data_IF_660293951261
#
_entry.id   IF_660293951261
#
_cell.length_a   1.000
_cell.length_b   1.000
_cell.length_c   1.000
_cell.angle_alpha   90.00
_cell.angle_beta   90.00
_cell.angle_gamma   90.00
#
_symmetry.space_group_name_H-M   'P 1'
#
loop_
_entity.id
_entity.type
_entity.pdbx_description
1 polymer ?
#
# COMPACT_ATOMS: atom_id res chain seq x y z
N UNK A 1 17.45 7.56 3.96
CA UNK A 1 16.62 7.03 3.03
C UNK A 1 14.84 7.43 3.33
N UNK A 2 14.43 7.88 2.57
CA UNK A 2 12.70 8.03 2.52
C UNK A 2 12.20 6.91 2.32
N UNK A 3 11.42 6.47 2.98
CA UNK A 3 10.48 5.08 3.24
C UNK A 3 9.78 4.93 2.10
N UNK A 4 9.59 3.82 1.65
CA UNK A 4 8.31 2.82 0.57
C UNK A 4 7.50 2.74 1.41
N UNK A 5 6.26 3.11 1.15
CA UNK A 5 4.89 2.71 1.65
C UNK A 5 3.83 2.22 0.71
N UNK A 6 3.94 0.86 0.71
CA UNK A 6 2.78 0.86 -0.46
C UNK A 6 1.07 0.78 -0.11
N UNK A 7 0.70 1.29 -0.83
CA UNK A 7 -1.30 1.15 -1.00
C UNK A 7 -2.13 0.48 -1.41
N UNK A 8 -2.45 -0.67 -1.02
CA UNK A 8 -2.99 -2.02 -1.37
C UNK A 8 -4.38 -1.59 -0.93
N UNK A 9 -5.39 -1.88 -1.84
CA UNK A 9 -6.88 -1.57 -2.22
C UNK A 9 -7.74 -2.25 -3.54
N UNK A 10 -9.01 -1.36 -3.38
CA UNK A 10 -9.79 -1.84 -4.57
C UNK A 10 -9.14 -1.25 -5.98
N UNK A 11 -9.29 -2.23 -7.12
CA UNK A 11 -8.91 -1.92 -7.98
C UNK A 11 -9.85 -0.62 -8.84
N UNK A 12 -10.48 -1.85 -9.00
CA UNK A 12 -12.04 -1.31 -9.49
C UNK A 12 -12.68 -1.84 -8.75
N UNK A 13 -14.33 -0.67 -8.43
CA UNK A 13 -15.70 -1.42 -8.11
C UNK A 13 -15.94 -0.11 -7.25
N UNK A 14 -17.55 -0.43 -6.76
CA UNK A 14 -18.13 0.25 -6.05
C UNK A 14 -17.24 1.00 -4.56
N UNK A 15 -16.44 0.00 -4.17
CA UNK A 15 -16.26 -0.09 -3.03
C UNK A 15 -15.02 0.99 -3.45
N UNK A 16 -14.37 1.26 -4.73
CA UNK A 16 -12.69 1.88 -4.90
C UNK A 16 -13.81 3.35 -5.24
N UNK A 17 -14.64 3.49 -5.79
CA UNK A 17 -15.42 4.96 -5.77
C UNK A 17 -15.91 5.74 -4.09
N UNK A 18 -16.43 4.74 -3.56
CA UNK A 18 -16.49 5.00 -1.98
C UNK A 18 -15.24 5.58 -0.82
N UNK A 19 -14.36 4.71 -1.77
CA UNK A 19 -12.44 4.75 -1.58
C UNK A 19 -11.51 6.06 -1.71
N UNK A 20 -12.79 6.99 -2.94
CA UNK A 20 -11.72 7.73 -3.59
C UNK A 20 -11.30 9.35 -2.91
N UNK A 21 -11.97 9.56 -1.98
CA UNK A 21 -11.58 10.97 -1.04
C UNK A 21 -10.85 10.41 0.22
N UNK A 22 -10.71 9.07 0.38
CA UNK A 22 -9.72 8.87 2.04
C UNK A 22 -8.35 8.16 1.13
N UNK A 23 -8.71 7.97 0.01
CA UNK A 23 -7.27 7.18 -0.83
C UNK A 23 -6.92 8.63 -1.17
N UNK A 24 -7.10 9.49 -1.38
CA UNK A 24 -6.65 10.96 -1.94
C UNK A 24 -5.79 11.64 -0.68
N UNK A 25 -6.61 11.58 0.90
CA UNK A 25 -6.01 12.05 1.66
C UNK A 25 -4.90 11.21 2.24
N UNK A 26 -5.28 10.50 1.73
CA UNK A 26 -3.53 8.75 2.60
C UNK A 26 -2.75 8.96 1.57
N UNK A 27 -2.49 9.02 0.28
CA UNK A 27 -1.53 9.44 -0.50
C UNK A 27 -0.63 10.83 -0.29
N UNK A 28 -1.39 12.17 -0.12
CA UNK A 28 -1.45 13.32 0.32
C UNK A 28 -0.49 12.92 1.55
N UNK A 29 -1.13 12.41 2.55
CA UNK A 29 -0.38 12.20 4.33
C UNK A 29 1.15 11.56 3.97
N UNK A 30 0.92 10.43 2.84
CA UNK A 30 2.19 10.22 2.64
C UNK A 30 3.67 10.65 2.09
N UNK A 31 2.93 11.59 1.02
CA UNK A 31 3.63 12.43 0.61
C UNK A 31 4.16 13.73 2.04
N UNK A 32 3.50 14.27 2.44
CA UNK A 32 3.88 15.10 3.72
C UNK A 32 4.95 14.58 4.72
N UNK A 33 4.57 13.53 4.95
CA UNK A 33 5.09 12.28 5.64
C UNK A 33 6.83 12.12 5.24
N UNK A 34 7.35 12.88 3.82
CA UNK A 34 8.41 12.91 3.11
C UNK A 34 8.52 11.14 2.55
N UNK A 35 7.52 10.10 2.83
CA UNK A 35 7.65 9.11 1.88
C UNK A 35 7.23 8.98 0.65
N UNK A 36 7.86 7.75 0.41
CA UNK A 36 7.67 7.43 -1.35
C UNK A 36 6.45 6.87 -1.37
N UNK A 37 5.56 6.89 -2.16
CA UNK A 37 4.15 6.31 -2.18
C UNK A 37 4.51 5.37 -3.07
N UNK A 38 3.92 3.61 -3.19
CA UNK A 38 4.32 2.50 -3.94
C UNK A 38 2.69 2.24 -4.28
N UNK A 39 2.55 1.75 -5.16
CA UNK A 39 1.28 1.47 -5.81
C UNK A 39 1.07 0.25 -7.02
N UNK A 40 0.02 -0.35 -6.85
CA UNK A 40 -0.08 -1.36 -8.34
C UNK A 40 -0.15 -1.06 -9.67
N UNK A 41 0.22 0.66 -9.41
CA UNK A 41 -0.36 0.89 -11.15
C UNK A 41 -1.41 0.43 -11.44
N UNK A 42 -2.66 0.35 -10.86
CA UNK A 42 -3.98 -0.12 -11.36
C UNK A 42 -5.31 1.36 -10.90
N UNK A 43 -6.01 1.45 -11.14
CA UNK A 43 -7.24 1.44 -11.25
C UNK A 43 -7.72 2.13 -9.98
N UNK A 44 -8.40 2.82 -9.05
CA UNK A 44 -9.01 2.50 -8.09
C UNK A 44 -8.47 3.33 -7.03
N UNK A 45 -8.36 2.78 -5.68
CA UNK A 45 -7.73 2.97 -4.61
C UNK A 45 -6.05 3.26 -4.86
N UNK A 46 -5.25 2.73 -5.40
CA UNK A 46 -3.95 2.94 -6.16
C UNK A 46 -3.79 3.91 -7.01
N UNK A 47 -5.02 4.15 -7.81
CA UNK A 47 -5.16 5.53 -8.35
C UNK A 47 -5.29 7.01 -7.97
N UNK A 48 -6.07 7.12 -7.14
CA UNK A 48 -6.56 8.02 -5.82
C UNK A 48 -5.33 8.55 -5.29
N UNK A 49 -4.57 6.90 -4.58
CA UNK A 49 -3.41 7.83 -3.37
C UNK A 49 -2.37 8.33 -4.35
N UNK A 50 -2.03 7.45 -5.63
CA UNK A 50 -1.11 7.95 -6.01
C UNK A 50 -1.38 9.99 -6.87
N UNK A 51 -2.28 10.13 -7.55
CA UNK A 51 -3.45 11.23 -7.67
C UNK A 51 -2.95 12.32 -6.23
N UNK A 52 -3.39 11.84 -4.83
CA UNK A 52 -3.32 12.57 -3.62
C UNK A 52 -1.70 12.78 -3.49
N UNK A 53 -0.88 12.06 -3.38
CA UNK A 53 1.11 12.14 -3.41
C UNK A 53 0.80 13.51 -4.40
N UNK A 54 1.19 13.20 -5.65
CA UNK A 54 1.28 13.93 -6.35
C UNK A 54 0.63 15.26 -6.59
N UNK A 55 -0.07 15.42 -6.07
CA UNK A 55 -1.00 17.08 -5.36
C UNK A 55 -0.16 17.66 -4.08
N UNK A 56 0.27 16.75 -2.94
CA UNK A 56 1.40 16.91 -2.25
C UNK A 56 2.92 17.10 -3.02
N UNK A 57 3.15 17.22 -4.13
CA UNK A 57 4.65 17.34 -4.50
C UNK A 57 5.50 15.79 -3.94
N UNK A 58 4.95 14.60 -4.08
CA UNK A 58 5.88 13.41 -3.84
C UNK A 58 5.78 12.48 -4.26
N UNK A 59 6.76 11.64 -4.44
CA UNK A 59 7.37 10.87 -5.45
C UNK A 59 6.17 9.28 -5.22
N UNK A 60 5.79 8.73 -6.60
CA UNK A 60 4.90 8.13 -6.78
C UNK A 60 5.90 6.65 -7.43
N UNK A 61 5.90 5.62 -6.96
CA UNK A 61 6.69 4.27 -7.67
C UNK A 61 5.43 3.05 -8.12
N UNK A 62 5.38 2.90 -9.10
CA UNK A 62 4.13 1.99 -9.64
C UNK A 62 4.58 0.49 -9.63
N UNK A 63 3.90 -0.41 -9.66
CA UNK A 63 4.34 -1.86 -9.91
C UNK A 63 3.37 -2.17 -10.58
N UNK A 64 3.47 -2.73 -12.27
CA UNK A 64 2.35 -3.15 -13.19
C UNK A 64 2.64 -4.43 -13.03
N UNK A 65 1.29 -4.98 -13.71
CA UNK A 65 1.25 -6.50 -13.69
C UNK A 65 2.34 -7.09 -15.22
N UNK A 66 1.90 -5.76 -15.92
CA UNK A 66 2.58 -6.37 -17.32
C UNK A 66 4.29 -6.11 -17.25
N UNK A 67 4.34 -7.08 -18.59
CA UNK A 67 5.65 -6.98 -19.22
C UNK A 67 6.48 -5.92 -19.74
N UNK A 68 5.88 -4.92 -19.94
CA UNK A 68 5.83 -3.39 -20.88
C UNK A 68 5.02 -2.31 -20.77
N UNK A 69 5.42 -1.17 -21.11
CA UNK A 69 4.23 0.03 -21.24
C UNK A 69 3.33 -0.40 -22.00
N UNK A 70 3.33 -0.88 -23.19
CA UNK A 70 2.10 -1.14 -24.26
C UNK A 70 1.56 -2.65 -23.73
N UNK A 71 2.01 -3.57 -23.13
CA UNK A 71 0.82 -4.34 -22.50
C UNK A 71 0.35 -3.99 -21.58
N UNK A 72 0.74 -2.83 -20.35
CA UNK A 72 0.37 -2.17 -19.18
C UNK A 72 -1.31 -1.46 -19.87
N UNK A 73 -1.06 -0.68 -21.06
CA UNK A 73 -1.98 0.57 -21.23
C UNK A 73 -2.92 -0.44 -22.49
N UNK A 74 -2.42 -1.45 -22.95
CA UNK A 74 -3.77 -2.24 -24.30
C UNK A 74 -4.17 -3.25 -23.60
N UNK A 75 -3.05 -4.08 -23.26
CA UNK A 75 -3.74 -5.09 -23.18
C UNK A 75 -4.44 -5.39 -21.61
N UNK A 76 -3.96 -4.88 -20.39
CA UNK A 76 -4.19 -4.59 -19.39
C UNK A 76 -5.21 -3.38 -18.96
N UNK A 77 -5.14 -2.57 -19.84
CA UNK A 77 -5.82 -1.38 -19.61
C UNK A 77 -5.86 -0.11 -18.46
N UNK A 78 -4.51 -0.38 -18.20
CA UNK A 78 -4.28 0.42 -16.80
C UNK A 78 -3.63 2.11 -17.12
N UNK A 79 -3.81 2.88 -15.98
CA UNK A 79 -3.64 4.19 -16.33
C UNK A 79 -1.77 4.49 -15.84
N UNK A 80 -1.48 5.24 -16.46
CA UNK A 80 0.30 5.83 -16.32
C UNK A 80 -0.16 7.08 -15.27
N UNK A 81 -1.19 7.58 -15.32
CA UNK A 81 -0.94 9.22 -14.59
C UNK A 81 -0.78 8.60 -13.26
N UNK A 82 -0.11 10.04 -12.64
CA UNK A 82 0.40 10.09 -11.38
C UNK A 82 1.63 9.32 -10.50
N UNK A 83 2.38 8.36 -11.70
CA UNK A 83 3.32 7.92 -11.77
C UNK A 83 4.61 8.27 -11.98
N UNK A 84 5.46 8.68 -11.05
CA UNK A 84 7.02 9.25 -11.69
C UNK A 84 7.69 7.93 -12.37
N UNK A 85 7.86 6.71 -11.55
CA UNK A 85 8.31 5.44 -12.06
C UNK A 85 7.40 4.26 -12.27
N UNK A 86 6.90 3.22 -13.43
CA UNK A 86 6.57 2.62 -13.39
C UNK A 86 7.61 1.22 -13.50
N UNK A 87 7.57 0.48 -12.60
CA UNK A 87 8.13 -1.29 -13.00
C UNK A 87 7.21 -1.80 -13.26
N UNK A 88 7.55 -2.67 -14.45
CA UNK A 88 6.74 -3.31 -15.71
C UNK A 88 7.33 -4.91 -14.77
N UNK A 89 6.60 -5.32 -14.15
CA UNK A 89 7.05 -6.51 -13.28
C UNK A 89 6.63 -8.13 -14.47
N UNK A 90 6.13 -7.99 -14.98
CA UNK A 90 6.00 -9.03 -16.18
C UNK A 90 5.50 -10.70 -15.41
N UNK A 91 4.97 -10.23 -14.26
CA UNK A 91 4.26 -11.37 -13.80
C UNK A 91 2.66 -11.75 -13.04
N UNK A 92 1.57 -10.86 -13.56
CA UNK A 92 0.49 -10.48 -13.76
C UNK A 92 0.73 -10.27 -12.31
N UNK A 93 -0.93 -10.45 -11.66
CA UNK A 93 -1.50 -9.87 -10.69
C UNK A 93 -0.77 -10.20 -9.39
N UNK A 94 -0.55 -11.49 -9.46
CA UNK A 94 0.02 -12.32 -8.11
C UNK A 94 1.16 -12.17 -7.57
N UNK A 95 2.26 -12.12 -8.79
CA UNK A 95 3.54 -12.36 -8.70
C UNK A 95 3.88 -10.84 -8.62
N UNK A 96 3.16 -10.06 -9.11
CA UNK A 96 3.52 -8.40 -8.60
C UNK A 96 3.29 -8.01 -7.56
N UNK A 97 2.17 -8.49 -6.64
CA UNK A 97 1.40 -7.94 -5.47
C UNK A 97 2.89 -8.81 -4.67
N UNK A 98 3.68 -9.88 -4.65
CA UNK A 98 4.52 -10.41 -3.83
C UNK A 98 5.69 -9.08 -4.71
N UNK A 99 6.47 -9.14 -5.04
CA UNK A 99 7.55 -8.17 -5.83
C UNK A 99 7.04 -6.38 -5.36
N UNK A 100 6.31 -5.89 -5.25
CA UNK A 100 5.62 -4.72 -4.57
C UNK A 100 5.47 -5.07 -3.21
N UNK A 101 4.88 -5.69 -2.38
CA UNK A 101 5.10 -5.52 -0.92
C UNK A 101 6.23 -5.88 -0.25
N UNK A 102 7.21 -6.46 -1.12
CA UNK A 102 8.56 -6.72 -0.55
C UNK A 102 9.97 -5.28 -0.69
N UNK A 103 8.64 -4.90 -1.67
CA UNK A 103 9.90 -3.71 -1.94
C UNK A 103 9.07 -1.87 -1.19
N UNK A 104 8.39 -2.45 -0.49
CA UNK A 104 8.04 -1.71 0.54
C UNK A 104 8.36 -1.65 1.53
N UNK A 105 8.13 -0.87 2.81
CA UNK A 105 8.81 -0.71 4.43
C UNK A 105 7.63 -0.83 4.81
N UNK A 106 7.03 -0.46 4.74
CA UNK A 106 5.30 -0.77 5.01
C UNK A 106 4.21 -1.10 3.88
N UNK A 107 3.06 -1.40 4.54
CA UNK A 107 1.91 -1.63 3.48
C UNK A 107 0.43 -1.14 4.31
N UNK A 108 -0.20 -0.15 3.88
CA UNK A 108 -1.38 0.08 3.97
C UNK A 108 -2.52 -0.66 3.22
N UNK A 109 -3.42 -1.12 3.77
CA UNK A 109 -4.87 -1.76 3.54
C UNK A 109 -6.02 -1.10 3.94
N UNK A 110 -6.79 -0.71 2.33
CA UNK A 110 -7.56 0.43 2.43
C UNK A 110 -8.72 -0.71 2.04
N UNK A 111 -10.38 -0.65 2.21
CA UNK A 111 -11.20 -0.81 2.11
C UNK A 111 -10.50 -2.83 0.75
N UNK A 112 -10.42 -2.84 -0.18
CA UNK A 112 -10.44 -4.22 -0.88
C UNK A 112 -10.80 -5.39 -0.84
N UNK A 113 -10.56 -6.04 -1.73
CA UNK A 113 -11.18 -7.72 -2.18
C UNK A 113 -9.72 -8.80 -2.17
N UNK A 114 -9.97 -10.00 -2.94
CA UNK A 114 -9.20 -10.73 -2.46
C UNK A 114 -7.75 -10.15 -3.23
N UNK A 115 -7.22 -9.87 -4.05
CA UNK A 115 -5.83 -9.28 -3.96
C UNK A 115 -5.56 -8.27 -2.92
N UNK A 116 -5.92 -7.76 -2.42
CA UNK A 116 -5.61 -7.12 -1.23
C UNK A 116 -5.41 -7.66 -0.07
N UNK A 117 -6.44 -8.95 0.19
CA UNK A 117 -6.07 -9.80 1.13
C UNK A 117 -4.74 -10.43 0.73
N UNK A 118 -4.44 -10.82 -0.44
CA UNK A 118 -3.17 -11.65 -0.72
C UNK A 118 -1.75 -10.75 -0.70
N UNK A 119 -1.87 -9.23 -1.04
CA UNK A 119 -0.97 -8.66 -0.45
C UNK A 119 -0.72 -8.27 1.32
N UNK A 120 -1.90 -8.43 1.83
CA UNK A 120 -1.95 -8.37 3.39
C UNK A 120 -1.38 -9.45 3.67
N UNK A 121 -1.95 -10.62 3.38
CA UNK A 121 -1.08 -12.33 4.18
C UNK A 121 0.81 -11.95 3.38
N UNK A 122 0.87 -11.24 2.59
CA UNK A 122 2.29 -11.36 2.35
C UNK A 122 3.16 -10.14 2.91
N UNK A 123 2.73 -9.41 3.34
CA UNK A 123 3.13 -8.40 4.23
C UNK A 123 2.93 -8.89 6.18
N UNK A 124 2.12 -9.54 6.17
CA UNK A 124 1.79 -10.28 7.38
C UNK A 124 3.42 -11.36 8.08
N UNK A 125 3.45 -12.25 6.51
CA UNK A 125 4.17 -12.95 6.78
C UNK A 125 5.80 -12.76 6.85
N UNK A 126 5.61 -12.10 6.29
CA UNK A 126 7.13 -11.01 5.87
C UNK A 126 7.27 -9.88 7.31
N UNK A 127 6.49 -9.99 8.50
CA UNK A 127 6.76 -8.88 9.02
C UNK A 127 6.90 -8.06 9.28
N UNK A 128 5.90 -7.00 7.95
CA UNK A 128 5.81 -5.39 7.66
C UNK A 128 4.92 -5.07 8.79
N UNK A 129 5.32 -3.46 8.93
CA UNK A 129 4.64 -2.44 9.15
C UNK A 129 3.53 -2.37 8.89
N UNK A 130 2.02 -2.59 9.00
CA UNK A 130 0.45 -2.93 8.46
C UNK A 130 -0.24 -1.94 9.18
N UNK A 131 -1.11 -0.55 8.21
CA UNK A 131 -1.31 -0.01 8.34
C UNK A 131 -2.91 -0.22 7.77
N UNK A 132 -4.04 -0.51 8.67
CA UNK A 132 -5.41 -0.89 8.15
C UNK A 132 -5.93 0.11 8.45
N UNK A 133 -6.83 0.49 7.40
CA UNK A 133 -8.04 2.03 7.33
C UNK A 133 -9.33 0.92 7.96
N UNK A 134 -9.32 1.16 9.09
CA UNK A 134 -10.81 0.63 9.23
C UNK A 134 -11.76 1.52 9.10
N UNK A 135 -13.30 0.94 8.73
CA UNK A 135 -14.64 1.98 8.39
C UNK A 135 -14.34 2.25 6.92
N UNK A 136 -13.16 1.54 6.10
CA UNK A 136 -13.02 1.78 4.75
C UNK A 136 -13.64 0.70 3.85
N UNK A 137 -14.78 0.05 4.54
CA UNK A 137 -15.19 -1.60 3.88
C UNK A 137 -14.43 -2.01 3.13
N UNK A 138 -14.98 -3.72 2.57
CA UNK A 138 -14.54 -4.55 1.69
C UNK A 138 -13.13 -5.06 3.02
N UNK A 139 -12.11 -6.20 2.37
CA UNK A 139 -11.12 -6.76 2.88
C UNK A 139 -10.86 -5.98 4.77
N UNK A 140 -10.31 -4.61 4.47
CA UNK A 140 -9.86 -4.00 5.64
C UNK A 140 -10.61 -4.35 6.78
N UNK A 141 -12.12 -4.43 6.62
CA UNK A 141 -12.84 -4.67 7.83
C UNK A 141 -12.81 -6.02 8.28
N UNK A 142 -12.19 -6.65 7.43
CA UNK A 142 -12.49 -8.22 7.72
C UNK A 142 -11.33 -8.40 8.29
N UNK A 143 -10.16 -7.62 8.46
CA UNK A 143 -8.58 -8.36 8.49
C UNK A 143 -8.61 -8.63 10.21
N UNK A 144 -9.17 -7.94 10.91
CA UNK A 144 -8.91 -8.26 12.73
C UNK A 144 -9.67 -9.15 12.79
N UNK A 145 -10.61 -9.77 12.16
CA UNK A 145 -11.59 -10.81 12.39
C UNK A 145 -10.73 -12.07 11.98
N UNK A 146 -9.66 -12.03 10.54
CA UNK A 146 -9.26 -12.67 9.61
C UNK A 146 -7.96 -13.35 10.86
N UNK A 147 -7.73 -12.10 11.18
CA UNK A 147 -6.10 -12.59 12.14
C UNK A 147 -6.32 -13.27 13.15
N UNK A 148 -7.55 -12.83 13.98
CA UNK A 148 -8.01 -13.78 15.43
C UNK A 148 -8.18 -15.02 15.37
N UNK A 149 -8.85 -15.47 13.79
CA UNK A 149 -9.01 -17.05 13.70
C UNK A 149 -7.76 -17.21 13.41
N UNK A 150 -7.11 -16.58 12.74
CA UNK A 150 -5.66 -17.45 11.80
C UNK A 150 -4.40 -17.78 13.16
N UNK A 151 -5.10 -17.54 14.61
CA UNK A 151 -3.90 -17.80 15.73
C UNK A 151 -2.78 -17.37 15.57
N UNK A 152 -2.13 -16.63 14.24
CA UNK A 152 -0.73 -16.72 14.78
C UNK A 152 -0.24 -15.21 15.34
N UNK A 153 -1.13 -14.50 16.50
CA UNK A 153 -0.58 -13.00 16.87
C UNK A 153 -0.93 -12.21 16.19
N UNK A 154 -0.95 -11.15 16.83
CA UNK A 154 -1.28 -9.49 16.28
C UNK A 154 -0.40 -9.08 15.10
N UNK A 155 0.74 -9.87 14.87
CA UNK A 155 1.77 -9.05 13.70
C UNK A 155 1.80 -7.63 14.06
N UNK A 156 2.40 -6.85 13.07
CA UNK A 156 2.77 -5.30 13.22
C UNK A 156 1.81 -4.50 12.66
N UNK A 157 0.22 -4.91 12.71
CA UNK A 157 -0.30 -3.93 12.72
C UNK A 157 -0.75 -2.80 13.76
N UNK A 158 -1.08 -2.11 12.48
CA UNK A 158 -1.98 -0.61 13.25
C UNK A 158 -3.36 -0.30 12.81
N UNK A 159 -3.82 -0.39 13.51
CA UNK A 159 -5.65 0.00 13.14
C UNK A 159 -6.13 1.35 13.41
N UNK A 160 -6.32 2.49 12.26
CA UNK A 160 -6.86 3.37 12.91
C UNK A 160 -8.43 3.99 11.43
N UNK A 161 -9.02 4.75 11.91
CA UNK A 161 -10.20 4.92 10.88
C UNK A 161 -9.61 6.38 10.35
N UNK A 162 -8.64 7.28 10.41
CA UNK A 162 -8.35 8.71 9.81
C UNK A 162 -6.90 8.14 9.41
N UNK A 163 -6.95 8.97 8.56
CA UNK A 163 -5.75 8.17 7.33
C UNK A 163 -4.82 9.08 7.51
N UNK A 164 -4.65 10.33 8.33
CA UNK A 164 -3.41 11.18 8.63
C UNK A 164 -2.38 10.73 10.00
N UNK A 165 -3.48 9.79 10.94
CA UNK A 165 -2.83 9.63 12.05
C UNK A 165 -2.32 8.27 11.36
N UNK A 166 -3.28 7.37 11.04
CA UNK A 166 -2.98 6.05 10.50
C UNK A 166 -1.10 6.02 9.52
N UNK A 167 -0.57 7.20 9.02
CA UNK A 167 0.29 7.57 8.50
C UNK A 167 1.45 7.94 9.36
N UNK A 168 1.16 8.82 10.28
CA UNK A 168 1.94 8.86 11.43
C UNK A 168 2.11 8.13 12.28
N UNK A 169 1.40 7.03 12.87
CA UNK A 169 1.81 5.58 13.53
C UNK A 169 2.66 4.79 13.05
N UNK A 170 2.52 4.92 11.34
CA UNK A 170 3.19 4.06 10.28
C UNK A 170 4.37 4.18 10.38
N UNK A 171 4.73 5.68 10.29
CA UNK A 171 6.37 6.30 10.31
C UNK A 171 6.86 6.25 11.65
N UNK A 172 5.89 6.94 12.83
CA UNK A 172 6.74 6.29 14.13
C UNK A 172 7.30 4.96 14.60
N UNK A 173 6.94 4.06 14.09
CA UNK A 173 6.91 2.71 14.04
C UNK A 173 7.90 2.25 12.67
N UNK A 174 8.42 2.57 11.99
CA UNK A 174 9.36 2.39 11.15
C UNK A 174 10.61 3.11 11.60
N UNK A 175 10.53 4.04 12.27
CA UNK A 175 11.58 4.68 12.80
C UNK A 175 11.85 4.06 14.30
N UNK A 176 10.89 3.57 14.82
CA UNK A 176 11.77 2.49 15.76
C UNK A 176 12.23 1.05 15.31
N UNK A 177 11.93 1.07 14.68
CA UNK A 177 12.26 -0.57 13.95
C UNK A 177 13.94 -0.16 13.40
N UNK A 178 14.05 0.80 12.37
CA UNK A 178 15.21 1.64 12.38
C UNK A 178 16.02 1.54 13.37
N UNK A 179 16.05 2.16 14.16
CA UNK A 179 16.71 2.34 15.66
C UNK A 179 16.92 1.44 16.22
N UNK A 180 16.48 0.19 16.18
CA UNK A 180 16.60 -1.37 17.31
C UNK A 180 17.50 -1.78 15.70
N UNK A 181 17.85 -1.92 14.48
CA UNK A 181 18.39 -2.22 13.78
C UNK A 181 19.64 -1.55 13.93
N UNK A 182 20.12 -0.07 13.89
CA UNK A 182 21.04 0.39 14.07
C UNK A 182 22.04 0.09 15.47
N UNK A 183 21.00 -0.27 16.19
CA UNK A 183 21.36 -0.34 17.79
C UNK A 183 22.09 -2.14 17.79
N UNK A 184 21.33 -2.80 17.06
CA UNK A 184 22.06 -4.26 17.02
C UNK A 184 23.34 -4.41 15.58
N UNK A 185 23.63 -3.36 15.04
CA UNK A 185 24.57 -3.24 14.27
C UNK A 185 25.87 -2.59 14.60
N UNK A 186 25.84 -2.27 15.89
CA UNK A 186 26.80 -1.53 16.56
C UNK A 186 27.49 -2.30 17.45
N UNK A 187 27.16 -3.48 18.13
CA UNK A 187 27.75 -4.30 19.15
C UNK A 187 28.10 -5.52 18.43
#
# INVERSE_FOLDING_TARGET
MSYKIAVSGAASSSHAKKAEKISVSIGQAVAQAGCILVTGATSGVPYYSAQGAKKAGGTVIGFSPAATKRDHVKSYRLPLDYHDIVVYTGFDYAGRNLIMTRSADAVIVVSGRIGTLNEFTIAFEDRKIIGVLINSGGIADEISGIVSRAKRGSGNIIYDSDPVKLIKRIVIALDKQEQKLNKKNNK
#
